data_IF_832353879515
#
_entry.id   IF_832353879515
#
_cell.length_a   1.000
_cell.length_b   1.000
_cell.length_c   1.000
_cell.angle_alpha   90.00
_cell.angle_beta   90.00
_cell.angle_gamma   90.00
#
_symmetry.space_group_name_H-M   'P 1'
#
loop_
_entity.id
_entity.type
_entity.pdbx_description
1 polymer ?
#
# COMPACT_ATOMS: atom_id res chain seq x y z
N UNK A 1 3.64 14.82 -25.33
CA UNK A 1 2.31 14.24 -24.45
C UNK A 1 1.46 14.29 -23.39
N UNK A 2 0.77 14.15 -23.33
CA UNK A 2 -0.51 14.94 -22.87
C UNK A 2 -0.36 14.05 -21.35
N UNK A 3 0.33 14.72 -20.35
CA UNK A 3 0.21 14.13 -18.88
C UNK A 3 -1.67 14.26 -18.77
N UNK A 4 -1.78 13.21 -18.55
CA UNK A 4 -2.98 12.65 -17.62
C UNK A 4 -3.16 13.01 -16.18
N UNK A 5 -3.94 13.67 -15.67
CA UNK A 5 -3.85 14.59 -14.56
C UNK A 5 -3.90 13.27 -13.58
N UNK A 6 -3.32 12.36 -13.17
CA UNK A 6 -4.08 11.61 -12.50
C UNK A 6 -3.68 12.00 -11.59
N UNK A 7 -4.34 11.49 -10.26
CA UNK A 7 -3.81 11.25 -8.75
C UNK A 7 -3.03 10.08 -8.43
N UNK A 8 -1.73 10.82 -7.24
CA UNK A 8 -1.51 9.86 -7.05
C UNK A 8 -1.65 8.92 -5.89
N UNK A 9 -1.48 8.33 -5.47
CA UNK A 9 -2.00 7.52 -4.33
C UNK A 9 -0.41 6.25 -3.73
N UNK A 10 0.47 6.66 -2.72
CA UNK A 10 1.47 6.01 -2.04
C UNK A 10 0.65 5.01 -1.29
N UNK A 11 0.79 4.16 -1.75
CA UNK A 11 0.60 2.56 -0.57
C UNK A 11 1.94 2.37 -0.27
N UNK A 12 2.30 2.12 1.05
CA UNK A 12 3.39 1.78 1.86
C UNK A 12 2.63 -0.05 2.20
N UNK A 13 3.77 -1.66 1.93
CA UNK A 13 3.71 -2.74 2.55
C UNK A 13 4.57 -3.35 2.74
N UNK A 14 4.33 -3.93 3.05
CA UNK A 14 5.78 -5.21 3.78
C UNK A 14 6.10 -6.02 2.41
N UNK A 15 7.71 -5.71 2.32
CA UNK A 15 7.43 -6.46 0.81
C UNK A 15 7.19 -7.67 0.32
N UNK A 16 6.97 -8.68 1.74
CA UNK A 16 6.11 -10.09 1.02
C UNK A 16 5.06 -9.62 0.25
N UNK A 17 3.87 -8.73 1.25
CA UNK A 17 2.82 -8.39 0.80
C UNK A 17 2.80 -7.80 -0.63
N UNK A 18 3.56 -6.85 -0.65
CA UNK A 18 3.73 -5.78 -1.41
C UNK A 18 4.08 -6.81 -3.07
N UNK A 19 5.24 -8.14 -3.14
CA UNK A 19 5.65 -8.67 -4.56
C UNK A 19 4.17 -9.57 -4.36
N UNK A 20 3.56 -10.75 -3.52
CA UNK A 20 2.74 -11.33 -3.62
C UNK A 20 1.12 -11.21 -3.76
N UNK A 21 0.94 -10.44 -3.12
CA UNK A 21 -0.96 -9.64 -3.32
C UNK A 21 -1.07 -8.64 -4.07
N UNK A 22 0.19 -7.65 -4.09
CA UNK A 22 0.00 -5.98 -4.91
C UNK A 22 0.51 -6.31 -6.13
N UNK A 23 1.33 -6.83 -6.82
CA UNK A 23 1.99 -6.75 -7.85
C UNK A 23 0.98 -7.26 -8.79
N UNK A 24 0.43 -8.30 -8.75
CA UNK A 24 -0.14 -9.48 -9.45
C UNK A 24 -1.49 -8.78 -9.66
N UNK A 25 -2.06 -7.77 -9.15
CA UNK A 25 -3.21 -6.93 -9.52
C UNK A 25 -2.96 -5.89 -10.19
N UNK A 26 -1.85 -5.71 -10.26
CA UNK A 26 -1.73 -3.69 -10.80
C UNK A 26 -1.81 -3.62 -11.90
N UNK A 27 -1.72 -4.49 -13.15
CA UNK A 27 -2.11 -4.63 -14.42
C UNK A 27 -3.56 -4.59 -14.35
N UNK A 28 -4.59 -5.21 -13.63
CA UNK A 28 -6.03 -4.71 -13.72
C UNK A 28 -6.59 -4.14 -13.14
N UNK A 29 -6.16 -3.29 -11.69
CA UNK A 29 -5.88 -2.15 -11.12
C UNK A 29 -5.73 -0.88 -11.92
N UNK A 30 -4.81 -0.80 -12.63
CA UNK A 30 -4.12 0.25 -13.87
C UNK A 30 -5.32 0.37 -14.91
N UNK A 31 -5.72 -0.52 -15.32
CA UNK A 31 -6.71 -0.49 -16.33
C UNK A 31 -8.04 -0.70 -16.23
N UNK A 32 -8.24 -0.95 -14.89
CA UNK A 32 -10.00 -0.31 -14.16
C UNK A 32 -9.78 1.17 -13.43
N UNK A 33 -8.74 1.85 -13.41
CA UNK A 33 -8.34 3.36 -12.67
C UNK A 33 -7.20 3.86 -13.75
N UNK A 34 -7.40 3.89 -14.79
CA UNK A 34 -6.14 4.85 -15.50
C UNK A 34 -5.92 6.27 -14.71
N UNK A 35 -6.61 6.81 -14.28
CA UNK A 35 -6.69 7.96 -13.65
C UNK A 35 -5.85 8.30 -12.55
N UNK A 36 -5.56 6.92 -11.83
CA UNK A 36 -4.96 6.41 -10.41
C UNK A 36 -3.42 6.18 -10.95
N UNK A 37 -1.84 7.17 -10.25
CA UNK A 37 -1.14 6.49 -10.33
C UNK A 37 -0.88 5.88 -9.04
N UNK A 38 -0.09 4.75 -9.21
CA UNK A 38 0.27 3.92 -8.12
C UNK A 38 1.54 3.96 -7.71
N UNK A 39 2.26 4.70 -6.71
CA UNK A 39 3.18 4.75 -6.07
C UNK A 39 3.27 3.19 -5.10
N UNK A 40 3.71 2.80 -4.90
CA UNK A 40 4.10 1.47 -4.11
C UNK A 40 5.73 1.33 -3.86
N UNK A 41 5.20 1.75 -2.05
CA UNK A 41 6.94 1.16 -1.63
C UNK A 41 7.13 0.09 -0.39
N UNK A 42 8.07 -0.55 -1.13
CA UNK A 42 8.16 -1.72 0.11
C UNK A 42 9.49 -1.36 0.72
N UNK A 43 8.63 -0.87 2.32
CA UNK A 43 9.35 -0.25 2.96
C UNK A 43 9.23 -0.97 4.69
N UNK A 44 10.42 -1.57 5.01
CA UNK A 44 10.37 -2.39 6.39
C UNK A 44 10.06 -1.41 7.66
N UNK A 45 10.44 0.22 7.39
CA UNK A 45 10.33 1.20 8.62
C UNK A 45 8.52 1.49 8.29
N UNK A 46 8.14 1.71 9.77
CA UNK A 46 6.75 2.61 9.76
C UNK A 46 7.08 3.78 9.15
N UNK A 47 7.30 3.67 7.37
CA UNK A 47 6.95 5.35 7.44
C UNK A 47 5.70 5.82 7.60
N UNK A 48 5.60 6.90 8.20
CA UNK A 48 4.72 7.95 8.96
C UNK A 48 3.73 7.92 8.11
N UNK A 49 2.44 7.59 8.16
CA UNK A 49 1.25 8.27 8.32
C UNK A 49 1.08 9.97 8.25
N UNK A 50 1.51 10.08 9.39
CA UNK A 50 1.29 12.08 9.59
C UNK A 50 2.12 12.17 9.22
N UNK A 51 3.20 11.96 8.24
CA UNK A 51 3.99 12.84 7.67
C UNK A 51 3.49 12.67 5.85
N UNK A 52 2.77 12.72 5.60
CA UNK A 52 1.71 12.18 4.18
C UNK A 52 3.03 11.38 3.16
N UNK A 53 3.87 10.51 4.45
CA UNK A 53 4.62 9.55 3.35
C UNK A 53 4.07 8.35 2.46
N UNK A 54 3.14 8.39 2.94
CA UNK A 54 1.56 7.35 2.48
C UNK A 54 0.21 7.81 2.23
N UNK A 55 0.00 7.52 1.35
CA UNK A 55 -1.66 7.22 1.80
C UNK A 55 -2.24 6.06 2.07
N UNK A 56 -2.31 4.98 2.39
CA UNK A 56 -2.42 4.12 3.04
C UNK A 56 -1.17 3.30 2.99
N UNK A 57 -2.00 2.43 4.46
CA UNK A 57 -0.35 1.43 4.62
C UNK A 57 -0.89 0.13 5.30
N UNK A 58 -0.24 -0.66 4.35
CA UNK A 58 -0.85 -2.57 4.86
C UNK A 58 0.40 -2.82 5.77
N UNK A 59 0.27 -3.37 6.98
CA UNK A 59 0.35 -3.64 8.28
C UNK A 59 0.52 -4.93 9.04
N UNK A 60 1.34 -5.81 9.94
CA UNK A 60 0.79 -6.88 10.25
C UNK A 60 0.33 -6.51 12.04
N UNK A 61 0.61 -5.33 12.26
CA UNK A 61 0.11 -4.62 13.85
C UNK A 61 -0.53 -3.89 13.34
N UNK A 62 -1.71 -3.37 14.53
CA UNK A 62 -2.48 -2.52 14.76
C UNK A 62 -1.70 -0.87 14.52
N UNK A 63 -2.30 0.22 14.01
CA UNK A 63 -1.42 1.34 13.85
C UNK A 63 -2.03 1.75 15.72
N UNK A 64 -0.19 2.82 15.99
CA UNK A 64 -0.37 3.39 16.91
C UNK A 64 -1.10 4.41 17.74
N UNK A 65 -1.01 5.21 16.33
CA UNK A 65 -1.01 6.93 15.92
C UNK A 65 -2.51 6.79 16.39
N UNK A 66 -3.10 8.56 16.83
CA UNK A 66 -4.24 8.51 16.64
C UNK A 66 -5.04 9.42 15.60
N UNK A 67 -6.18 9.48 15.15
CA UNK A 67 -6.64 9.51 13.75
C UNK A 67 -6.73 8.46 12.61
N UNK A 68 -6.30 7.56 12.73
CA UNK A 68 -6.17 6.42 11.82
C UNK A 68 -7.40 5.57 11.76
N UNK A 69 -7.97 5.03 10.60
CA UNK A 69 -8.87 4.28 10.50
C UNK A 69 -7.98 3.13 10.23
N UNK A 70 -8.67 2.02 10.78
CA UNK A 70 -7.96 0.75 10.50
C UNK A 70 -8.87 -0.05 10.12
N UNK A 71 -8.55 -0.97 9.50
CA UNK A 71 -9.27 -2.48 8.70
C UNK A 71 -8.13 -3.71 8.53
N UNK A 72 -9.20 -4.78 8.87
CA UNK A 72 -8.50 -6.03 8.92
C UNK A 72 -8.79 -6.41 7.38
N UNK A 73 -8.07 -6.49 6.27
CA UNK A 73 -7.94 -7.15 5.56
C UNK A 73 -7.31 -8.94 4.73
N UNK A 74 -6.90 -9.65 6.01
CA UNK A 74 -6.86 -10.77 5.96
C UNK A 74 -5.81 -11.24 7.38
N UNK A 75 -5.20 -12.48 7.54
CA UNK A 75 -4.34 -12.45 8.18
C UNK A 75 -3.22 -13.14 7.62
N UNK A 76 -2.02 -13.40 8.17
CA UNK A 76 -0.86 -14.09 7.55
C UNK A 76 -0.11 -14.92 8.78
N UNK A 77 0.49 -15.56 8.67
CA UNK A 77 0.72 -16.94 8.91
C UNK A 77 1.98 -17.47 9.01
N UNK A 78 3.18 -17.04 10.10
CA UNK A 78 4.62 -17.64 10.32
C UNK A 78 4.59 -18.79 10.45
N UNK A 79 5.88 -19.73 10.29
CA UNK A 79 6.04 -21.08 10.44
C UNK A 79 7.54 -20.69 10.72
N UNK A 80 8.58 -21.57 11.53
CA UNK A 80 9.78 -22.04 10.78
C UNK A 80 9.38 -22.85 10.06
N UNK A 81 11.15 -22.83 9.55
CA UNK A 81 11.83 -23.82 8.82
C UNK A 81 11.84 -25.33 9.10
#
# INVERSE_FOLDING_TARGET
AQVVQGVEVTISAPPSVAVEKLVPQLGAFRAMHPGIVLRLLGDHQYSSLSSCQSDLCIRFSKPVESGIVARRIGTASFSFY
#
